data_IF_636744576259
#
_entry.id   IF_636744576259
#
_cell.length_a   1.000
_cell.length_b   1.000
_cell.length_c   1.000
_cell.angle_alpha   90.00
_cell.angle_beta   90.00
_cell.angle_gamma   90.00
#
_symmetry.space_group_name_H-M   'P 1'
#
loop_
_entity.id
_entity.type
_entity.pdbx_description
1 polymer ?
#
# COMPACT_ATOMS: atom_id res chain seq x y z
N UNK A 1 20.06 -19.07 -20.09
CA UNK A 1 18.97 -17.81 -19.70
C UNK A 1 19.67 -16.55 -19.88
N UNK A 2 19.14 -15.75 -20.62
CA UNK A 2 19.76 -14.29 -20.32
C UNK A 2 18.89 -13.45 -19.14
N UNK A 3 20.05 -12.46 -18.64
CA UNK A 3 19.36 -11.55 -17.60
C UNK A 3 17.74 -11.17 -18.03
N UNK A 4 17.47 -10.52 -19.30
CA UNK A 4 15.77 -10.25 -20.12
C UNK A 4 15.09 -11.38 -19.60
N UNK A 5 15.55 -12.54 -20.34
CA UNK A 5 14.57 -13.58 -20.03
C UNK A 5 13.88 -14.01 -18.61
N UNK A 6 14.94 -14.28 -17.53
CA UNK A 6 14.69 -14.41 -16.37
C UNK A 6 13.81 -13.05 -15.78
N UNK A 7 14.56 -11.81 -16.14
CA UNK A 7 13.01 -11.12 -16.09
C UNK A 7 11.58 -10.86 -16.34
N UNK A 8 11.78 -11.16 -17.66
CA UNK A 8 10.45 -11.28 -18.39
C UNK A 8 9.57 -12.63 -17.57
N UNK A 9 10.34 -13.26 -16.91
CA UNK A 9 9.71 -14.34 -16.77
C UNK A 9 9.16 -14.15 -15.21
N UNK A 10 9.80 -13.17 -14.37
CA UNK A 10 9.18 -12.77 -13.14
C UNK A 10 8.28 -12.11 -13.21
N UNK A 11 8.70 -10.75 -13.86
CA UNK A 11 7.57 -10.13 -14.29
C UNK A 11 5.85 -11.22 -14.38
N UNK A 12 6.02 -11.26 -15.55
CA UNK A 12 5.17 -12.10 -15.86
C UNK A 12 4.38 -13.23 -14.81
N UNK A 13 5.13 -13.28 -14.04
CA UNK A 13 4.86 -14.37 -12.64
C UNK A 13 3.85 -12.97 -11.42
N UNK A 14 4.80 -11.77 -11.47
CA UNK A 14 4.08 -11.46 -10.96
C UNK A 14 2.96 -10.18 -11.39
N UNK A 15 2.53 -10.18 -12.56
CA UNK A 15 1.88 -9.16 -12.98
C UNK A 15 0.32 -10.58 -13.67
N UNK A 16 0.37 -11.46 -13.57
CA UNK A 16 -0.88 -12.25 -14.14
C UNK A 16 -1.29 -12.39 -12.93
N UNK A 17 -2.81 -11.98 -13.35
CA UNK A 17 -3.91 -12.22 -11.96
C UNK A 17 -3.89 -13.73 -11.31
N UNK A 18 -3.98 -14.28 -10.45
CA UNK A 18 -4.60 -15.74 -9.67
C UNK A 18 -5.76 -16.06 -10.44
N UNK A 19 -5.77 -16.81 -11.01
CA UNK A 19 -7.36 -16.84 -11.09
C UNK A 19 -8.22 -17.12 -10.42
N UNK A 20 -7.95 -17.51 -9.35
CA UNK A 20 -8.58 -17.92 -8.28
C UNK A 20 -9.03 -16.26 -7.22
N UNK A 21 -8.63 -15.35 -7.80
CA UNK A 21 -8.91 -14.49 -6.72
C UNK A 21 -10.12 -13.97 -7.50
N UNK A 22 -11.33 -13.92 -6.68
CA UNK A 22 -12.49 -13.11 -6.52
C UNK A 22 -12.03 -11.95 -6.56
N UNK A 23 -12.24 -10.86 -6.80
CA UNK A 23 -11.85 -9.36 -7.04
C UNK A 23 -13.13 -8.73 -6.07
N UNK A 24 -14.32 -9.10 -6.47
CA UNK A 24 -15.71 -8.08 -5.34
C UNK A 24 -15.58 -8.64 -4.40
N UNK A 25 -14.91 -10.03 -3.89
CA UNK A 25 -14.96 -10.65 -3.00
C UNK A 25 -14.01 -9.91 -1.77
N UNK A 26 -12.83 -9.77 -2.62
CA UNK A 26 -11.30 -8.57 -1.91
C UNK A 26 -12.02 -7.44 -1.84
N UNK A 27 -12.42 -6.49 -2.95
CA UNK A 27 -13.19 -5.04 -2.47
C UNK A 27 -14.36 -5.07 -0.86
N UNK A 28 -15.38 -6.34 -1.27
CA UNK A 28 -15.83 -6.19 -0.10
C UNK A 28 -15.18 -6.41 1.67
N UNK A 29 -14.46 -7.02 1.12
CA UNK A 29 -13.57 -7.41 2.20
C UNK A 29 -12.49 -5.85 2.77
N UNK A 30 -12.47 -4.85 2.27
CA UNK A 30 -11.63 -4.18 1.89
C UNK A 30 -12.47 -2.73 2.51
N UNK A 31 -13.89 -2.63 2.67
CA UNK A 31 -14.92 -1.85 2.82
C UNK A 31 -15.32 -2.41 4.30
N UNK A 32 -14.45 -3.66 5.03
CA UNK A 32 -15.07 -3.60 6.26
C UNK A 32 -14.22 -2.12 6.93
N UNK A 33 -15.05 -2.50 8.33
CA UNK A 33 -14.85 -1.54 9.30
C UNK A 33 -13.69 -1.17 10.04
N UNK A 34 -12.43 -2.87 9.76
CA UNK A 34 -11.80 -2.27 10.33
C UNK A 34 -10.69 -1.33 9.90
N UNK A 35 -10.61 -1.39 8.65
CA UNK A 35 -9.73 -0.15 7.68
C UNK A 35 -10.38 1.09 7.95
N UNK A 36 -11.20 1.31 8.45
CA UNK A 36 -11.78 2.96 8.42
C UNK A 36 -10.87 3.81 9.10
N UNK A 37 -10.18 2.92 9.88
CA UNK A 37 -8.90 3.83 10.73
C UNK A 37 -7.83 4.69 9.70
N UNK A 38 -7.63 3.42 8.73
CA UNK A 38 -6.46 3.70 7.81
C UNK A 38 -6.74 4.76 7.12
N UNK A 39 -7.79 5.13 6.43
CA UNK A 39 -8.68 5.27 5.38
C UNK A 39 -8.91 7.24 5.92
N UNK A 40 -8.75 7.27 7.40
CA UNK A 40 -8.82 8.69 7.77
C UNK A 40 -7.71 9.49 7.31
N UNK A 41 -7.70 10.66 6.89
CA UNK A 41 -6.35 11.60 6.72
C UNK A 41 -5.71 12.08 7.95
N UNK A 42 -6.53 12.40 9.10
CA UNK A 42 -6.34 12.89 10.19
C UNK A 42 -5.61 11.62 11.07
N UNK A 43 -5.49 10.91 10.95
CA UNK A 43 -5.47 9.10 11.30
C UNK A 43 -3.66 9.09 11.21
N UNK A 44 -3.41 9.23 9.91
CA UNK A 44 -2.14 8.49 9.27
C UNK A 44 -1.17 9.35 9.75
N UNK A 45 -1.10 10.49 10.16
CA UNK A 45 -0.03 10.61 10.50
C UNK A 45 0.75 10.12 11.93
N UNK A 46 -0.11 10.06 12.86
CA UNK A 46 -0.36 9.15 13.88
C UNK A 46 0.01 7.47 14.20
N UNK A 47 -0.17 7.04 12.97
CA UNK A 47 -0.39 5.91 12.29
C UNK A 47 1.29 5.50 12.48
N UNK A 48 1.37 6.80 11.10
CA UNK A 48 2.79 6.50 10.58
C UNK A 48 4.02 6.26 11.86
N UNK A 49 3.85 7.36 12.89
CA UNK A 49 4.36 7.32 14.17
C UNK A 49 4.71 6.09 14.71
N UNK A 50 3.23 5.53 15.31
CA UNK A 50 3.32 4.13 15.79
C UNK A 50 4.35 2.87 14.59
N UNK A 51 3.89 2.94 13.35
CA UNK A 51 5.30 1.93 12.32
C UNK A 51 6.15 2.26 12.73
N UNK A 52 6.80 3.55 12.35
CA UNK A 52 7.84 3.92 12.12
C UNK A 52 8.98 4.76 13.35
N UNK A 53 8.26 5.06 14.17
CA UNK A 53 9.22 5.79 15.70
C UNK A 53 8.86 4.78 16.59
N UNK A 54 7.46 4.28 16.63
CA UNK A 54 7.83 3.15 17.30
C UNK A 54 7.75 1.92 17.20
N UNK A 55 8.27 1.23 15.91
CA UNK A 55 7.86 -0.26 15.62
C UNK A 55 6.50 -0.88 15.96
N UNK A 56 5.38 -0.50 15.85
CA UNK A 56 4.42 -1.30 16.06
C UNK A 56 3.89 -1.99 14.92
N UNK A 57 3.42 -3.03 14.79
CA UNK A 57 3.12 -3.75 13.76
C UNK A 57 1.59 -4.22 13.70
N UNK A 58 0.91 -4.33 12.65
CA UNK A 58 -0.53 -4.75 12.48
C UNK A 58 -0.33 -5.87 12.86
N UNK A 59 -1.46 -6.50 13.86
CA UNK A 59 -1.67 -7.76 13.94
C UNK A 59 -2.49 -8.44 13.06
N UNK A 60 -2.47 -8.33 12.11
CA UNK A 60 -3.19 -8.71 10.57
C UNK A 60 -2.68 -8.12 9.15
N UNK A 61 -2.34 -8.98 8.37
CA UNK A 61 -1.68 -8.37 6.65
C UNK A 61 -2.71 -6.73 6.36
N UNK A 62 -2.32 -5.95 6.52
CA UNK A 62 -3.08 -4.90 5.68
C UNK A 62 -2.65 -4.44 4.20
N UNK A 63 -3.88 -4.31 3.53
CA UNK A 63 -3.67 -3.80 2.13
C UNK A 63 -2.64 -2.77 1.58
N UNK A 64 -2.04 -2.81 0.89
CA UNK A 64 -1.38 -1.46 0.52
C UNK A 64 -2.13 -0.55 -0.06
N UNK A 65 -2.87 -0.38 -0.53
CA UNK A 65 -3.77 0.72 -1.16
C UNK A 65 -3.93 1.56 0.34
N UNK A 66 -4.13 1.00 1.90
CA UNK A 66 -3.74 1.60 3.30
C UNK A 66 -2.79 2.42 3.29
N UNK A 67 -1.72 1.70 3.32
CA UNK A 67 -0.30 1.77 3.73
C UNK A 67 0.57 2.95 2.97
N UNK A 68 -0.33 3.27 1.73
CA UNK A 68 0.73 4.03 1.13
C UNK A 68 0.43 5.76 1.43
N UNK A 69 -0.76 5.72 1.49
CA UNK A 69 -1.11 7.42 1.80
C UNK A 69 -0.51 7.32 3.42
N UNK A 70 -0.07 6.79 4.00
CA UNK A 70 0.08 6.52 6.04
C UNK A 70 1.40 6.87 5.45
N UNK A 71 2.56 6.19 4.64
CA UNK A 71 4.03 5.99 4.57
C UNK A 71 4.15 7.36 3.99
N UNK A 72 3.04 8.53 2.57
CA UNK A 72 3.75 9.81 2.04
C UNK A 72 3.05 10.87 3.00
N UNK A 73 2.09 10.60 4.26
CA UNK A 73 1.75 11.64 5.04
C UNK A 73 3.20 11.70 5.82
N UNK A 74 3.79 10.75 6.06
CA UNK A 74 4.75 10.59 7.03
C UNK A 74 6.27 11.34 6.41
N UNK A 75 6.16 10.95 5.83
CA UNK A 75 7.12 11.78 4.81
C UNK A 75 7.52 12.64 4.05
N UNK A 76 6.14 13.09 4.08
CA UNK A 76 5.90 14.91 3.82
C UNK A 76 6.30 15.27 4.94
N UNK A 77 6.07 15.03 6.93
CA UNK A 77 6.12 15.76 8.07
C UNK A 77 8.09 15.49 7.80
N UNK A 78 8.35 14.28 7.56
CA UNK A 78 9.73 14.67 7.97
C UNK A 78 10.90 15.03 6.53
N UNK A 79 10.39 15.56 5.93
CA UNK A 79 10.53 16.22 4.97
C UNK A 79 11.39 15.59 3.50
N UNK A 80 11.07 13.75 3.69
CA UNK A 80 12.07 13.23 2.77
C UNK A 80 11.03 13.01 1.51
N UNK A 81 9.94 13.45 1.47
CA UNK A 81 8.80 13.71 0.17
C UNK A 81 8.52 15.10 0.10
N UNK A 82 8.38 15.62 -1.03
CA UNK A 82 7.76 16.84 -1.50
C UNK A 82 5.95 16.85 -0.82
N UNK A 83 5.79 17.95 0.03
CA UNK A 83 4.46 18.63 -0.09
C UNK A 83 3.61 18.69 -1.02
N UNK A 84 2.56 18.23 -1.28
CA UNK A 84 1.74 18.09 -2.28
C UNK A 84 1.98 17.72 -3.71
N UNK A 85 3.16 16.41 -3.65
CA UNK A 85 3.05 15.92 -4.38
C UNK A 85 1.97 14.34 -4.26
N UNK A 86 1.19 14.44 -4.77
CA UNK A 86 0.12 13.41 -4.66
C UNK A 86 0.66 12.31 -5.39
N UNK A 87 0.97 11.04 -4.67
CA UNK A 87 0.78 9.55 -5.89
C UNK A 87 -0.21 9.52 -6.93
N UNK A 88 -0.77 9.96 -7.65
CA UNK A 88 -1.53 9.44 -8.90
C UNK A 88 -1.87 8.11 -9.11
N UNK A 89 -2.55 7.93 -8.33
CA UNK A 89 -3.57 5.98 -9.41
C UNK A 89 -3.60 6.22 -10.73
N UNK A 90 -2.32 6.41 -11.51
CA UNK A 90 -2.64 6.30 -13.13
C UNK A 90 -1.82 4.80 -13.45
N UNK A 91 -2.53 3.52 -13.25
CA UNK A 91 -2.32 2.66 -13.89
C UNK A 91 -2.29 2.92 -15.58
N UNK A 92 -1.21 3.12 -16.03
CA UNK A 92 -1.42 2.90 -17.32
C UNK A 92 -1.60 1.11 -17.82
#
# INVERSE_FOLDING_TARGET
MSGLEAWEARRKQWTTPNADVNVEEYIQELNKKQYQDLEDPKKRLGIYKQLIQQHQTFTHPVPLRFIIPILVTGWQEDGTWPKGMIVKETSD
#
